data_IF_738333941013
#
_entry.id   IF_738333941013
#
_cell.length_a   1.000
_cell.length_b   1.000
_cell.length_c   1.000
_cell.angle_alpha   90.00
_cell.angle_beta   90.00
_cell.angle_gamma   90.00
#
_symmetry.space_group_name_H-M   'P 1'
#
loop_
_entity.id
_entity.type
_entity.pdbx_description
1 polymer ?
#
# COMPACT_ATOMS: atom_id res chain seq x y z
N UNK A 1 -6.04 30.63 6.07
CA UNK A 1 -5.09 30.75 5.57
C UNK A 1 -3.95 29.18 5.63
N UNK A 2 -3.31 28.82 4.79
CA UNK A 2 -2.55 27.78 4.28
C UNK A 2 -1.72 27.57 5.70
N UNK A 3 -0.98 29.07 6.66
CA UNK A 3 -0.57 28.75 7.26
C UNK A 3 -1.18 28.21 8.92
N UNK A 4 -2.65 28.29 8.86
CA UNK A 4 -3.59 27.97 10.04
C UNK A 4 -3.01 26.11 9.85
N UNK A 5 -2.92 25.79 8.71
CA UNK A 5 -2.82 23.96 8.97
C UNK A 5 -1.34 23.34 9.20
N UNK A 6 -0.34 24.17 9.64
CA UNK A 6 0.90 24.17 10.30
C UNK A 6 0.91 24.32 11.58
N UNK A 7 -0.15 23.98 12.35
CA UNK A 7 -0.14 24.04 13.61
C UNK A 7 0.67 23.61 14.21
N UNK A 8 1.72 23.95 15.12
CA UNK A 8 3.12 23.07 16.34
C UNK A 8 2.57 22.23 17.17
N UNK A 9 2.38 21.21 16.51
CA UNK A 9 2.03 20.11 17.31
C UNK A 9 1.14 18.77 16.79
N UNK A 10 0.86 19.59 15.96
CA UNK A 10 -0.84 18.53 14.84
C UNK A 10 -0.55 18.89 13.79
N UNK A 11 0.83 19.12 13.22
CA UNK A 11 1.20 19.33 11.54
C UNK A 11 0.70 17.82 10.74
N UNK A 12 0.99 16.79 11.73
CA UNK A 12 0.92 15.20 11.12
C UNK A 12 -0.93 15.09 10.65
N UNK A 13 -1.73 15.58 11.72
CA UNK A 13 -3.55 15.11 11.49
C UNK A 13 -3.81 16.17 10.43
N UNK A 14 -2.80 17.37 10.65
CA UNK A 14 -3.73 18.21 9.56
C UNK A 14 -3.05 18.24 8.24
N UNK A 15 -2.15 17.51 7.80
CA UNK A 15 -1.52 17.18 6.42
C UNK A 15 -2.48 16.91 5.62
N UNK A 16 -3.08 16.56 5.32
CA UNK A 16 -4.18 15.84 4.34
C UNK A 16 -4.65 17.26 3.93
N UNK A 17 -5.29 17.80 4.89
CA UNK A 17 -6.37 19.60 4.45
C UNK A 17 -5.37 19.98 4.09
N UNK A 18 -3.78 20.39 5.16
CA UNK A 18 -2.70 21.25 4.08
C UNK A 18 -2.36 20.94 2.44
N UNK A 19 -2.31 19.66 2.34
CA UNK A 19 -2.24 19.18 0.93
C UNK A 19 -3.31 19.72 -0.12
N UNK A 20 -4.73 19.10 0.29
CA UNK A 20 -5.60 19.95 -0.06
C UNK A 20 -6.05 21.06 -0.55
N UNK A 21 -5.74 22.64 0.62
CA UNK A 21 -5.74 23.68 0.47
C UNK A 21 -4.24 24.34 -0.14
N UNK A 22 -3.26 23.39 -0.78
CA UNK A 22 -2.21 23.72 -1.36
C UNK A 22 -2.40 23.40 -2.78
N UNK A 23 -2.89 21.82 -2.91
CA UNK A 23 -3.75 21.96 -4.47
C UNK A 23 -4.26 22.91 -5.09
N UNK A 24 -5.78 23.50 -4.19
CA UNK A 24 -6.17 24.54 -4.50
C UNK A 24 -5.74 25.97 -4.48
N UNK A 25 -4.55 26.36 -3.75
CA UNK A 25 -3.80 27.49 -4.13
C UNK A 25 -3.59 27.22 -5.52
N UNK A 26 -2.16 26.69 -5.75
CA UNK A 26 -1.50 25.84 -6.60
C UNK A 26 -2.47 26.45 -7.91
N UNK A 27 -3.38 25.75 -8.26
CA UNK A 27 -4.77 25.64 -9.50
C UNK A 27 -5.45 27.14 -9.52
N UNK A 28 -5.40 28.03 -8.24
CA UNK A 28 -5.21 28.92 -8.66
C UNK A 28 -4.51 30.33 -9.29
N UNK A 29 -3.36 30.00 -8.63
CA UNK A 29 -1.81 30.61 -9.14
C UNK A 29 -1.29 30.60 -10.80
N UNK A 30 -2.15 29.15 -10.74
CA UNK A 30 -2.15 28.65 -12.19
C UNK A 30 -3.02 29.21 -13.30
N UNK A 31 -4.15 29.10 -13.04
CA UNK A 31 -5.31 30.08 -13.69
C UNK A 31 -4.64 31.19 -14.06
N UNK A 32 -4.46 32.01 -12.84
CA UNK A 32 -4.13 33.65 -13.05
C UNK A 32 -2.86 34.02 -13.88
N UNK A 33 -1.80 32.88 -14.14
CA UNK A 33 -0.66 32.90 -14.68
C UNK A 33 -1.00 32.36 -16.35
N UNK A 34 -2.40 31.73 -16.28
CA UNK A 34 -2.87 31.55 -17.79
C UNK A 34 -3.48 32.36 -18.35
N UNK A 35 -4.70 32.97 -17.43
CA UNK A 35 -5.95 33.56 -17.92
C UNK A 35 -5.85 35.24 -17.09
N UNK A 36 -4.56 35.50 -16.85
CA UNK A 36 -5.02 36.86 -15.85
C UNK A 36 -4.83 37.99 -16.76
N UNK A 37 -4.02 37.51 -18.25
CA UNK A 37 -4.71 39.24 -19.09
C UNK A 37 -5.47 38.99 -19.40
N UNK A 38 -6.40 38.43 -19.30
CA UNK A 38 -7.40 38.28 -20.04
C UNK A 38 -8.46 38.75 -18.87
N UNK A 39 -8.64 38.67 -17.56
CA UNK A 39 -8.63 39.13 -16.64
C UNK A 39 -8.61 40.51 -16.06
N UNK A 40 -7.97 41.36 -16.93
CA UNK A 40 -7.15 42.58 -16.79
C UNK A 40 -6.23 42.47 -16.07
N UNK A 41 -5.61 41.50 -15.87
CA UNK A 41 -4.06 41.76 -14.65
C UNK A 41 -2.95 42.13 -15.87
N UNK A 42 -2.12 43.60 -15.39
CA UNK A 42 -1.08 43.51 -16.07
C UNK A 42 0.04 42.30 -16.34
N UNK A 43 0.67 42.49 -17.16
CA UNK A 43 2.32 41.31 -17.73
C UNK A 43 3.04 41.16 -16.44
N UNK A 44 3.15 42.36 -15.53
CA UNK A 44 3.97 42.69 -13.78
C UNK A 44 2.86 41.44 -13.16
N UNK A 45 1.71 41.78 -12.76
CA UNK A 45 1.22 40.69 -12.46
C UNK A 45 1.14 39.32 -12.51
N UNK A 46 0.77 39.28 -13.66
CA UNK A 46 0.65 37.73 -14.17
C UNK A 46 2.00 37.13 -14.16
N UNK A 47 3.40 37.68 -13.98
CA UNK A 47 4.61 37.17 -14.08
C UNK A 47 4.90 36.99 -12.72
N UNK A 48 4.32 38.02 -11.35
CA UNK A 48 5.16 37.76 -10.22
C UNK A 48 4.06 36.61 -9.65
N UNK A 49 2.53 36.33 -10.17
CA UNK A 49 1.56 35.19 -9.78
C UNK A 49 2.08 33.92 -10.17
N UNK A 50 3.29 33.92 -11.58
CA UNK A 50 4.01 32.73 -12.21
C UNK A 50 4.84 32.24 -11.66
N UNK A 51 6.00 33.28 -10.54
CA UNK A 51 6.71 33.17 -9.88
C UNK A 51 6.39 32.96 -8.20
N UNK A 52 5.14 33.30 -8.10
CA UNK A 52 4.40 32.56 -6.58
C UNK A 52 4.38 31.45 -7.01
N UNK A 53 3.45 31.04 -8.04
CA UNK A 53 3.15 29.40 -8.29
C UNK A 53 5.03 28.29 -8.15
N UNK A 54 5.90 28.68 -9.20
CA UNK A 54 6.63 28.20 -8.62
C UNK A 54 7.54 27.91 -7.33
N UNK A 55 7.57 29.15 -7.06
CA UNK A 55 8.21 29.11 -5.38
C UNK A 55 7.07 27.92 -4.56
N UNK A 56 5.75 28.29 -4.36
CA UNK A 56 4.77 27.54 -3.78
C UNK A 56 4.96 26.01 -4.13
N UNK A 57 5.05 25.44 -5.52
CA UNK A 57 5.40 23.99 -5.47
C UNK A 57 6.09 23.83 -5.24
N UNK A 58 7.23 24.26 -4.78
CA UNK A 58 8.62 24.01 -4.07
C UNK A 58 8.43 23.46 -2.78
N UNK A 59 7.99 24.57 -2.35
CA UNK A 59 7.47 25.04 -0.85
C UNK A 59 6.41 23.67 -0.10
N UNK A 60 5.32 23.66 -0.87
CA UNK A 60 4.19 23.21 -0.38
C UNK A 60 4.68 20.97 -0.38
N UNK A 61 5.24 20.85 -1.82
CA UNK A 61 6.23 19.73 -1.97
C UNK A 61 6.34 18.86 -0.87
N UNK A 62 7.66 19.76 -0.67
CA UNK A 62 8.53 19.99 0.46
C UNK A 62 7.72 19.67 2.22
N UNK A 63 7.11 20.87 2.50
CA UNK A 63 6.57 20.69 3.69
C UNK A 63 5.42 19.33 3.80
N UNK A 64 4.90 19.19 2.79
CA UNK A 64 4.24 17.42 2.57
C UNK A 64 5.07 16.37 2.50
N UNK A 65 6.22 16.22 2.13
CA UNK A 65 6.86 15.39 1.73
C UNK A 65 8.04 15.13 3.82
N UNK A 66 8.98 16.86 4.29
CA UNK A 66 9.10 16.52 5.74
C UNK A 66 8.17 16.14 6.37
N UNK A 67 6.69 17.03 6.44
CA UNK A 67 5.94 16.47 7.94
C UNK A 67 5.59 14.88 7.45
N UNK A 68 5.33 14.22 6.65
CA UNK A 68 5.42 12.49 5.94
C UNK A 68 6.49 12.21 6.85
N UNK A 69 7.58 12.77 6.66
CA UNK A 69 8.62 12.22 7.24
C UNK A 69 9.00 11.56 8.74
N UNK A 70 8.60 13.22 9.08
CA UNK A 70 8.64 13.68 10.96
C UNK A 70 7.71 12.53 11.33
N UNK A 71 6.37 12.47 10.84
CA UNK A 71 5.73 12.00 11.65
C UNK A 71 5.77 9.91 11.52
N UNK A 72 6.17 9.45 10.62
CA UNK A 72 6.68 8.12 10.35
C UNK A 72 7.65 7.91 11.52
N UNK A 73 8.56 9.13 11.48
CA UNK A 73 9.53 9.00 12.48
C UNK A 73 9.43 8.94 13.91
N UNK A 74 8.91 9.79 14.33
CA UNK A 74 7.93 9.94 15.64
C UNK A 74 7.28 8.73 16.27
N UNK A 75 7.18 7.92 15.39
CA UNK A 75 6.21 6.67 15.92
C UNK A 75 7.32 5.80 16.42
N UNK A 76 6.79 4.61 16.87
CA UNK A 76 7.00 3.64 18.26
C UNK A 76 7.76 2.43 16.90
N UNK A 77 8.94 2.00 16.69
CA UNK A 77 8.99 0.81 15.82
C UNK A 77 9.89 -0.60 16.64
N UNK A 78 9.24 -1.00 17.38
CA UNK A 78 9.78 -2.00 18.14
C UNK A 78 8.76 -3.01 17.95
N UNK A 79 7.38 -3.01 17.68
CA UNK A 79 6.67 -4.22 17.90
C UNK A 79 6.02 -4.73 16.70
N UNK A 80 5.60 -5.55 16.76
CA UNK A 80 4.28 -5.84 15.16
C UNK A 80 3.37 -5.00 15.37
N UNK A 81 2.73 -4.44 16.38
CA UNK A 81 1.27 -3.71 16.34
C UNK A 81 2.30 -2.01 16.05
N UNK A 82 3.16 -1.94 16.60
CA UNK A 82 3.74 -0.94 15.89
C UNK A 82 3.91 -0.42 14.38
N UNK A 83 4.23 -1.69 13.80
CA UNK A 83 4.54 -1.81 12.54
C UNK A 83 3.29 -1.66 11.79
N UNK A 84 1.74 -2.10 12.16
CA UNK A 84 0.68 -2.05 11.75
C UNK A 84 0.26 -0.37 11.81
N UNK A 85 0.79 0.30 12.86
CA UNK A 85 0.49 1.91 12.81
C UNK A 85 1.29 2.58 11.96
N UNK A 86 2.02 2.16 11.73
CA UNK A 86 3.27 2.91 11.14
C UNK A 86 2.93 2.53 9.51
N UNK A 87 2.65 1.28 9.15
CA UNK A 87 2.41 0.95 7.78
C UNK A 87 0.97 1.60 7.53
N UNK A 88 0.23 1.24 8.29
CA UNK A 88 -0.87 2.43 8.13
C UNK A 88 -1.20 3.33 7.81
N UNK A 89 -0.37 4.61 8.88
CA UNK A 89 -0.01 6.00 8.88
C UNK A 89 0.76 6.07 6.80
N UNK A 90 1.57 5.76 6.71
CA UNK A 90 2.43 5.12 5.28
C UNK A 90 1.27 4.80 4.41
N UNK A 91 0.72 4.32 3.98
CA UNK A 91 -0.61 4.17 3.18
C UNK A 91 -1.20 5.32 3.47
N UNK A 92 -2.42 5.62 4.46
CA UNK A 92 -3.07 6.99 4.47
C UNK A 92 -2.75 8.37 4.01
N UNK A 93 -1.51 8.19 4.22
CA UNK A 93 -0.94 9.49 3.82
C UNK A 93 -0.12 10.14 2.68
N UNK A 94 0.24 8.32 2.25
CA UNK A 94 0.33 8.08 0.55
C UNK A 94 -0.67 8.66 -0.37
N UNK A 95 -1.74 7.97 0.33
CA UNK A 95 -3.00 8.28 -0.61
C UNK A 95 -3.71 9.48 -0.34
N UNK A 96 -3.24 9.97 0.52
CA UNK A 96 -4.40 11.33 1.02
C UNK A 96 -3.21 12.39 0.70
N UNK A 97 -2.20 12.61 0.91
CA UNK A 97 -0.95 13.61 0.79
C UNK A 97 0.05 13.85 -0.23
N UNK A 98 0.79 12.43 -0.32
CA UNK A 98 2.11 12.16 -1.70
C UNK A 98 1.36 12.47 -2.73
N UNK A 99 0.62 11.16 -3.02
CA UNK A 99 -0.19 11.00 -4.47
C UNK A 99 -0.32 12.51 -4.95
N UNK A 100 -0.94 13.49 -4.31
CA UNK A 100 -0.99 14.46 -4.56
C UNK A 100 -0.16 16.05 -4.91
N UNK A 101 0.87 15.35 -3.75
CA UNK A 101 1.64 16.18 -3.93
C UNK A 101 3.31 15.63 -5.21
N UNK A 102 2.96 14.72 -5.46
CA UNK A 102 3.32 14.27 -6.58
C UNK A 102 3.30 15.08 -8.14
N UNK A 103 1.83 15.44 -7.92
CA UNK A 103 1.27 16.26 -9.25
C UNK A 103 1.65 17.67 -9.19
N UNK A 104 1.81 18.41 -8.07
CA UNK A 104 2.39 19.60 -7.52
C UNK A 104 3.33 20.37 -8.91
N UNK A 105 4.01 19.55 -9.18
CA UNK A 105 4.92 20.05 -10.65
C UNK A 105 4.63 20.16 -11.53
N UNK A 106 3.12 19.59 -12.18
CA UNK A 106 2.58 19.65 -13.25
C UNK A 106 1.11 21.54 -13.42
N UNK A 107 1.29 22.02 -12.30
CA UNK A 107 0.94 22.86 -12.09
C UNK A 107 1.42 24.65 -12.99
N UNK A 108 3.47 23.92 -13.10
CA UNK A 108 3.98 24.39 -14.22
C UNK A 108 3.05 25.04 -15.44
N UNK A 109 3.00 25.82 -15.65
CA UNK A 109 2.10 26.09 -17.25
C UNK A 109 2.92 26.62 -18.19
N UNK A 110 4.17 26.81 -17.81
CA UNK A 110 5.16 27.26 -18.45
C UNK A 110 6.14 25.85 -19.45
N UNK A 111 6.28 25.04 -18.44
CA UNK A 111 6.77 23.60 -18.64
C UNK A 111 5.79 22.68 -18.85
N UNK A 112 4.52 22.70 -18.67
CA UNK A 112 3.89 21.62 -19.37
C UNK A 112 2.42 22.75 -19.99
N UNK A 113 2.49 23.64 -20.47
CA UNK A 113 1.41 24.14 -21.34
C UNK A 113 0.60 23.34 -21.87
N UNK A 114 0.66 22.06 -22.35
CA UNK A 114 -0.74 21.01 -22.35
C UNK A 114 -1.04 20.62 -21.46
N UNK A 115 -2.55 19.17 -21.62
CA UNK A 115 -2.61 18.42 -20.45
C UNK A 115 -1.30 17.36 -20.37
N UNK A 116 -1.00 17.18 -19.35
CA UNK A 116 0.06 16.07 -18.85
C UNK A 116 -0.07 14.90 -18.57
N UNK A 117 0.15 13.96 -18.41
CA UNK A 117 -0.45 12.63 -17.55
C UNK A 117 1.06 11.83 -16.66
N UNK A 118 0.91 12.16 -15.25
CA UNK A 118 1.85 11.42 -14.54
C UNK A 118 1.30 9.79 -13.98
N UNK A 119 2.28 9.02 -13.58
CA UNK A 119 2.37 7.77 -13.36
C UNK A 119 2.65 7.50 -11.90
N UNK A 120 2.02 6.91 -11.10
CA UNK A 120 2.55 6.51 -9.68
C UNK A 120 2.80 5.30 -9.79
N UNK A 121 4.26 5.09 -9.83
CA UNK A 121 4.66 3.96 -9.39
C UNK A 121 4.84 3.10 -8.14
N UNK A 122 4.58 3.88 -7.27
CA UNK A 122 4.71 3.39 -5.41
C UNK A 122 3.93 2.39 -5.63
N UNK A 123 4.31 1.63 -4.06
CA UNK A 123 3.84 0.66 -3.62
C UNK A 123 3.31 0.98 -2.34
N UNK A 124 2.03 0.11 -2.20
CA UNK A 124 1.48 0.51 -0.62
C UNK A 124 0.68 -1.16 -0.28
N UNK A 125 1.30 -1.06 0.82
CA UNK A 125 1.24 -2.60 1.85
C UNK A 125 -0.25 -2.22 2.41
N UNK A 126 -1.59 -3.86 2.42
CA UNK A 126 -2.37 -3.65 2.99
C UNK A 126 -1.99 -4.77 4.55
N UNK A 127 -2.71 -4.29 5.28
CA UNK A 127 -2.29 -4.56 6.90
C UNK A 127 -1.70 -6.36 7.05
N UNK A 128 -1.38 -6.83 7.13
CA UNK A 128 -0.62 -8.10 7.97
C UNK A 128 -2.33 -8.79 8.19
N UNK A 129 -2.32 -9.98 7.82
CA UNK A 129 -4.11 -10.86 7.55
C UNK A 129 -3.82 -11.42 8.68
N UNK A 130 -2.41 -11.78 9.84
CA UNK A 130 -2.32 -12.09 11.13
C UNK A 130 -3.28 -11.14 12.47
N UNK A 131 -4.34 -11.59 12.92
CA UNK A 131 -4.83 -10.99 13.90
C UNK A 131 -4.27 -11.17 14.95
N UNK A 132 -4.15 -9.89 16.04
CA UNK A 132 -3.72 -10.43 17.08
C UNK A 132 -4.55 -9.76 18.26
N UNK A 133 -4.77 -9.74 19.68
CA UNK A 133 -5.35 -9.51 20.21
C UNK A 133 -4.38 -9.50 22.30
N UNK A 134 -3.89 -8.10 22.00
CA UNK A 134 -2.37 -8.12 23.68
C UNK A 134 -3.23 -8.77 24.33
N UNK A 135 -4.67 -8.43 24.86
CA UNK A 135 -5.32 -8.75 26.32
C UNK A 135 -4.91 -10.12 26.28
N UNK A 136 -5.06 -10.95 25.65
CA UNK A 136 -5.73 -12.20 25.19
C UNK A 136 -4.54 -13.08 24.50
N UNK A 137 -3.54 -12.50 24.32
CA UNK A 137 -1.64 -13.32 23.55
C UNK A 137 -0.70 -12.69 24.43
N UNK A 138 0.37 -13.98 24.15
CA UNK A 138 1.34 -13.51 24.11
C UNK A 138 1.92 -12.73 22.77
N UNK A 139 2.58 -11.04 23.24
CA UNK A 139 3.40 -10.82 22.38
C UNK A 139 4.58 -11.44 22.01
N UNK A 140 5.18 -12.31 22.57
CA UNK A 140 6.39 -13.39 21.60
C UNK A 140 6.39 -14.30 20.78
N UNK A 141 5.29 -14.28 20.77
CA UNK A 141 4.99 -14.92 19.25
C UNK A 141 4.85 -14.67 18.70
N UNK A 142 4.97 -13.33 17.89
CA UNK A 142 5.01 -12.32 16.85
C UNK A 142 6.35 -11.99 16.36
N UNK A 143 6.31 -11.28 15.12
CA UNK A 143 7.59 -10.63 14.63
C UNK A 143 7.72 -9.32 15.30
N UNK A 144 9.24 -8.98 15.61
CA UNK A 144 9.32 -7.98 15.68
C UNK A 144 9.22 -6.57 14.17
N UNK A 145 8.82 -5.17 14.83
CA UNK A 145 8.98 -4.33 13.62
C UNK A 145 10.08 -4.54 12.80
N UNK A 146 11.10 -4.62 13.03
CA UNK A 146 12.36 -4.99 12.19
C UNK A 146 12.07 -5.99 11.47
N UNK A 147 11.19 -7.18 11.41
CA UNK A 147 11.32 -8.45 10.80
C UNK A 147 10.43 -8.70 10.08
N UNK A 148 9.22 -7.22 10.60
CA UNK A 148 8.08 -6.67 9.44
C UNK A 148 8.55 -6.04 8.34
N UNK A 149 9.44 -5.08 8.78
CA UNK A 149 9.49 -4.25 7.86
C UNK A 149 10.80 -4.48 6.56
N UNK A 150 11.37 -5.89 6.98
CA UNK A 150 12.29 -6.23 6.18
C UNK A 150 11.73 -7.05 5.30
N UNK A 151 10.60 -8.11 5.51
CA UNK A 151 10.40 -9.47 4.99
C UNK A 151 9.03 -8.66 4.54
N UNK A 152 8.08 -7.93 5.10
CA UNK A 152 6.98 -7.56 4.73
C UNK A 152 7.14 -6.84 2.75
N UNK A 153 8.11 -6.13 2.98
CA UNK A 153 8.41 -5.14 1.89
C UNK A 153 9.50 -5.31 1.14
N UNK A 154 9.61 -4.85 -0.16
CA UNK A 154 10.26 -5.38 -1.37
C UNK A 154 11.33 -4.33 -0.97
N UNK A 155 12.95 -4.53 -1.47
CA UNK A 155 13.73 -3.52 -1.45
C UNK A 155 13.21 -2.60 -3.02
N UNK A 156 13.81 -1.54 -3.12
CA UNK A 156 13.47 -0.88 -4.03
C UNK A 156 13.97 -1.53 -5.49
N UNK A 157 13.31 -1.56 -6.85
CA UNK A 157 13.12 -2.45 -7.84
C UNK A 157 12.65 -1.42 -9.17
N UNK A 158 12.70 -2.33 -10.27
CA UNK A 158 12.20 -1.71 -11.14
C UNK A 158 10.86 -1.93 -11.59
N UNK A 159 10.05 -1.21 -12.07
CA UNK A 159 8.62 -2.18 -11.99
C UNK A 159 8.16 -3.32 -13.05
N UNK A 160 7.97 -4.11 -12.53
CA UNK A 160 7.22 -5.29 -12.78
C UNK A 160 5.51 -5.27 -12.61
N UNK A 161 5.04 -6.38 -13.33
CA UNK A 161 3.86 -6.71 -13.34
C UNK A 161 3.60 -8.09 -12.82
N UNK A 162 2.63 -8.31 -11.79
CA UNK A 162 2.18 -9.45 -11.45
C UNK A 162 1.59 -10.69 -12.45
N UNK A 163 2.51 -11.71 -13.00
CA UNK A 163 1.69 -12.80 -13.85
C UNK A 163 1.27 -13.87 -13.24
N UNK A 164 2.40 -14.51 -12.23
CA UNK A 164 1.84 -15.75 -11.38
C UNK A 164 2.01 -15.79 -10.08
N UNK A 165 1.52 -16.57 -9.45
CA UNK A 165 1.51 -16.87 -8.11
C UNK A 165 1.25 -18.66 -7.52
N UNK A 166 2.01 -18.65 -7.31
CA UNK A 166 2.29 -20.21 -7.20
C UNK A 166 2.17 -20.51 -5.71
N UNK A 167 1.48 -21.69 -5.01
CA UNK A 167 1.13 -21.50 -3.49
C UNK A 167 1.18 -22.60 -3.19
N UNK A 168 1.56 -22.78 -1.83
CA UNK A 168 2.51 -24.33 -1.39
C UNK A 168 1.49 -24.39 -0.47
N UNK A 169 0.65 -25.36 -0.22
CA UNK A 169 -0.25 -25.91 1.07
C UNK A 169 0.97 -26.25 2.18
N UNK A 170 0.71 -25.90 3.33
CA UNK A 170 1.12 -27.01 4.27
C UNK A 170 0.08 -27.10 5.58
N UNK A 171 -0.05 -27.88 6.66
CA UNK A 171 -0.50 -28.44 7.16
C UNK A 171 0.15 -28.73 8.67
N UNK A 172 -0.95 -28.54 9.80
CA UNK A 172 -0.52 -28.79 11.26
C UNK A 172 -0.79 -30.08 11.21
N UNK A 173 -0.38 -30.59 11.46
CA UNK A 173 -0.86 -32.57 12.23
C UNK A 173 -2.13 -32.66 13.29
N UNK A 174 -2.60 -31.81 13.65
CA UNK A 174 -3.19 -31.77 14.62
C UNK A 174 -4.70 -31.39 13.97
N UNK A 175 -5.88 -32.26 13.42
CA UNK A 175 -7.21 -31.58 13.01
C UNK A 175 -6.67 -31.36 11.34
N UNK A 176 -5.49 -32.14 10.79
CA UNK A 176 -5.24 -31.09 9.61
C UNK A 176 -5.43 -30.54 8.73
N UNK A 177 -5.20 -29.69 9.43
CA UNK A 177 -5.57 -27.99 9.45
C UNK A 177 -4.80 -27.49 8.20
N UNK A 178 -5.21 -27.15 7.17
CA UNK A 178 -4.71 -26.63 6.02
C UNK A 178 -4.56 -25.51 5.62
N UNK A 179 -3.40 -25.24 5.57
CA UNK A 179 -2.98 -23.28 5.26
C UNK A 179 -2.09 -23.12 3.95
N UNK A 180 -1.95 -21.94 4.04
CA UNK A 180 -1.04 -21.30 2.80
C UNK A 180 0.13 -21.00 3.80
N UNK A 181 1.31 -22.38 3.26
CA UNK A 181 2.87 -22.69 4.34
C UNK A 181 3.83 -21.46 3.33
N UNK A 182 4.11 -21.91 1.67
CA UNK A 182 4.73 -20.72 1.35
C UNK A 182 3.82 -20.21 -0.30
N UNK A 183 4.96 -19.60 -0.94
CA UNK A 183 5.00 -19.69 -2.33
C UNK A 183 5.56 -18.64 -3.17
N UNK A 184 5.30 -18.89 -4.83
CA UNK A 184 6.32 -18.29 -5.25
C UNK A 184 5.88 -17.57 -6.39
N UNK A 185 6.66 -16.15 -7.04
CA UNK A 185 5.76 -15.25 -7.73
C UNK A 185 6.76 -15.23 -8.69
N UNK A 186 5.94 -14.65 -9.87
CA UNK A 186 6.14 -14.29 -11.45
C UNK A 186 5.94 -13.14 -11.80
N UNK A 187 6.80 -12.20 -12.13
CA UNK A 187 6.04 -11.21 -12.53
C UNK A 187 6.87 -10.69 -13.74
N UNK A 188 6.45 -9.73 -14.67
CA UNK A 188 6.78 -9.49 -16.14
C UNK A 188 7.87 -8.20 -16.03
N UNK A 189 8.94 -7.98 -16.61
CA UNK A 189 9.05 -6.89 -16.76
C UNK A 189 8.48 -5.72 -17.67
N UNK A 190 8.11 -4.79 -17.81
CA UNK A 190 7.64 -3.99 -19.03
C UNK A 190 8.59 -3.98 -20.40
N UNK A 191 8.24 -4.73 -21.26
CA UNK A 191 8.58 -5.64 -22.54
C UNK A 191 9.94 -6.19 -22.60
N UNK A 192 10.17 -7.04 -21.32
CA UNK A 192 10.63 -8.11 -20.74
C UNK A 192 10.66 -9.13 -20.68
N UNK A 193 11.26 -10.17 -20.64
CA UNK A 193 10.82 -11.45 -19.75
C UNK A 193 10.12 -11.83 -18.40
N UNK A 194 10.29 -12.82 -18.32
CA UNK A 194 9.33 -13.11 -17.04
C UNK A 194 11.06 -12.99 -15.44
N UNK A 195 10.45 -12.56 -14.80
CA UNK A 195 11.21 -12.58 -13.23
C UNK A 195 10.87 -13.37 -12.32
N UNK A 196 11.33 -14.24 -11.93
CA UNK A 196 10.73 -15.44 -10.88
C UNK A 196 11.69 -15.20 -9.71
N UNK A 197 10.75 -14.73 -8.45
CA UNK A 197 11.04 -14.58 -6.87
C UNK A 197 11.71 -15.62 -6.34
N UNK A 198 12.39 -16.00 -5.49
CA UNK A 198 12.74 -16.51 -4.51
C UNK A 198 11.48 -17.56 -4.08
N UNK A 199 11.62 -18.17 -3.03
CA UNK A 199 10.41 -19.18 -2.47
C UNK A 199 10.36 -18.49 -1.49
N UNK A 200 8.81 -17.71 -1.11
CA UNK A 200 8.60 -17.25 -0.11
C UNK A 200 8.02 -18.01 1.13
N UNK A 201 8.24 -18.12 2.43
CA UNK A 201 7.42 -19.41 3.15
C UNK A 201 8.31 -20.74 2.69
N UNK A 202 7.52 -21.80 2.93
CA UNK A 202 7.94 -22.95 2.66
C UNK A 202 7.24 -23.71 1.52
N UNK A 203 8.06 -24.44 0.72
CA UNK A 203 7.61 -25.23 -0.33
C UNK A 203 7.23 -26.37 0.12
N UNK A 204 5.90 -26.55 0.69
CA UNK A 204 5.78 -27.99 1.35
C UNK A 204 4.54 -28.54 0.06
N UNK A 205 4.58 -29.79 0.28
CA UNK A 205 4.30 -31.07 -0.33
C UNK A 205 2.61 -31.85 0.07
N UNK A 206 2.13 -31.30 0.88
CA UNK A 206 0.89 -31.71 1.41
C UNK A 206 -0.52 -31.98 0.73
N UNK A 207 -0.40 -30.58 0.06
CA UNK A 207 -1.24 -30.79 -1.87
C UNK A 207 -0.99 -30.50 -2.34
N UNK A 208 -1.12 -30.93 -3.73
CA UNK A 208 -0.24 -30.13 -5.05
C UNK A 208 -0.42 -28.60 -5.67
N UNK A 209 0.55 -27.99 -5.66
CA UNK A 209 1.16 -26.65 -5.53
C UNK A 209 -0.24 -26.08 -6.57
N UNK A 210 -1.01 -25.25 -6.03
CA UNK A 210 -2.14 -24.39 -6.81
C UNK A 210 -1.27 -22.76 -7.38
N UNK A 211 -1.26 -23.20 -8.88
CA UNK A 211 -0.82 -22.22 -9.95
C UNK A 211 -1.72 -21.46 -10.26
N UNK A 212 -1.54 -19.77 -9.95
CA UNK A 212 -2.59 -18.81 -10.29
C UNK A 212 -2.00 -18.10 -11.32
N UNK A 213 -2.46 -17.86 -13.29
CA UNK A 213 -2.15 -17.15 -14.22
C UNK A 213 -2.87 -16.09 -13.99
N UNK A 214 -2.68 -15.28 -13.77
CA UNK A 214 -3.25 -13.69 -13.69
C UNK A 214 -3.52 -13.06 -15.31
N UNK A 215 -4.55 -13.47 -15.86
CA UNK A 215 -4.90 -12.62 -17.41
C UNK A 215 -5.58 -10.94 -16.89
N UNK A 216 -4.96 -10.68 -16.27
CA UNK A 216 -5.17 -9.05 -15.92
C UNK A 216 -5.43 -8.54 -14.56
N UNK A 217 -5.13 -7.17 -14.55
CA UNK A 217 -5.12 -6.94 -12.74
C UNK A 217 -5.92 -8.07 -11.91
N UNK A 218 -4.94 -8.08 -10.58
CA UNK A 218 -5.98 -8.73 -9.50
C UNK A 218 -5.84 -7.71 -8.85
N UNK A 219 -7.32 -6.94 -8.85
CA UNK A 219 -7.98 -5.63 -7.83
C UNK A 219 -7.81 -5.62 -6.50
N UNK A 220 -8.44 -7.13 -5.91
CA UNK A 220 -9.17 -7.30 -4.48
C UNK A 220 -8.86 -9.07 -3.89
N UNK A 221 -8.62 -9.22 -3.03
CA UNK A 221 -8.35 -10.11 -2.59
C UNK A 221 -9.27 -10.48 -1.39
N UNK A 222 -10.03 -11.46 -0.81
CA UNK A 222 -10.66 -11.52 0.14
C UNK A 222 -10.19 -12.83 0.89
N UNK A 223 -9.38 -12.17 1.74
CA UNK A 223 -8.69 -13.54 2.79
C UNK A 223 -9.02 -14.04 3.19
N UNK A 224 -9.26 -15.15 3.82
CA UNK A 224 -9.44 -16.22 5.29
C UNK A 224 -8.63 -16.12 5.96
N UNK A 225 -8.02 -15.47 7.13
CA UNK A 225 -7.00 -15.53 8.10
C UNK A 225 -7.68 -16.56 8.90
N UNK A 226 -6.87 -17.23 9.42
CA UNK A 226 -6.88 -17.97 10.85
C UNK A 226 -5.61 -18.25 11.88
N UNK A 227 -6.62 -18.16 12.76
CA UNK A 227 -5.99 -17.92 14.45
C UNK A 227 -6.74 -19.41 15.20
N UNK A 228 -5.59 -19.80 15.42
CA UNK A 228 -5.99 -21.44 16.12
C UNK A 228 -5.19 -21.69 17.31
N UNK A 229 -5.54 -21.77 18.84
CA UNK A 229 -4.61 -22.35 19.86
C UNK A 229 -4.65 -23.92 19.30
N UNK A 230 -3.46 -24.38 19.57
CA UNK A 230 -3.73 -25.27 18.89
C UNK A 230 -2.51 -26.48 20.07
N UNK A 231 -3.03 -26.83 20.80
CA UNK A 231 -2.72 -27.79 22.07
C UNK A 231 -1.86 -29.03 21.45
N UNK A 232 -0.46 -29.12 21.85
CA UNK A 232 0.39 -30.12 20.90
C UNK A 232 0.99 -31.14 22.24
N UNK A 233 0.76 -32.76 22.00
CA UNK A 233 1.40 -33.65 22.91
C UNK A 233 2.39 -32.89 23.92
N UNK A 234 2.36 -33.65 25.18
CA UNK A 234 3.45 -33.14 25.60
C UNK A 234 4.93 -34.40 25.49
N UNK A 235 5.71 -33.17 25.60
CA UNK A 235 6.30 -32.22 26.54
C UNK A 235 5.90 -31.36 25.76
N UNK A 236 5.18 -30.64 24.95
CA UNK A 236 5.69 -29.36 23.70
C UNK A 236 4.17 -28.51 23.92
N UNK A 237 5.25 -27.33 24.39
CA UNK A 237 4.37 -26.94 24.38
C UNK A 237 3.02 -25.95 23.86
N UNK A 238 1.44 -25.56 24.22
CA UNK A 238 0.84 -25.06 23.57
C UNK A 238 1.26 -24.30 22.07
N UNK A 239 0.78 -24.08 20.46
CA UNK A 239 0.79 -23.08 19.86
C UNK A 239 -0.17 -22.65 19.05
N UNK A 240 0.08 -21.30 19.16
CA UNK A 240 -0.77 -20.50 18.12
C UNK A 240 -0.55 -20.31 16.43
N UNK A 241 -1.64 -21.45 15.53
CA UNK A 241 -1.75 -21.50 14.50
C UNK A 241 -1.89 -20.00 13.95
N UNK A 242 -1.06 -19.50 13.06
CA UNK A 242 -1.51 -18.02 12.44
C UNK A 242 -0.71 -18.07 11.05
N UNK A 243 -2.07 -17.77 10.16
CA UNK A 243 -1.64 -18.52 8.64
C UNK A 243 -2.98 -18.09 7.55
N UNK A 244 -3.05 -18.57 6.74
CA UNK A 244 -4.14 -17.71 6.02
C UNK A 244 -4.80 -19.25 5.19
N UNK A 245 -5.96 -19.83 5.43
CA UNK A 245 -6.71 -20.61 5.05
C UNK A 245 -7.13 -20.81 3.74
N UNK A 246 -7.52 -19.54 3.27
CA UNK A 246 -7.99 -19.00 1.92
C UNK A 246 -8.05 -17.75 1.78
N UNK A 247 -7.96 -17.46 0.30
CA UNK A 247 -8.05 -16.29 -0.60
C UNK A 247 -8.45 -16.94 -1.85
N UNK A 248 -9.96 -15.55 -2.03
CA UNK A 248 -9.56 -15.25 -3.33
C UNK A 248 -9.25 -14.03 -3.88
N UNK A 249 -8.82 -14.29 -5.08
CA UNK A 249 -8.30 -13.08 -6.12
C UNK A 249 -9.02 -12.75 -7.15
N UNK A 250 -9.73 -11.48 -7.03
CA UNK A 250 -10.66 -10.95 -8.32
C UNK A 250 -9.86 -9.91 -9.18
N UNK A 251 -9.96 -10.29 -10.20
CA UNK A 251 -9.72 -9.44 -11.80
C UNK A 251 -11.13 -8.96 -12.16
N UNK A 252 -10.75 -8.31 -12.74
CA UNK A 252 -12.19 -7.86 -13.98
C UNK A 252 -13.24 -8.77 -15.00
N UNK A 253 -12.50 -9.63 -15.02
CA UNK A 253 -13.38 -10.85 -15.61
C UNK A 253 -13.03 -12.26 -15.56
N UNK A 254 -12.43 -12.06 -14.09
CA UNK A 254 -12.37 -14.09 -13.30
C UNK A 254 -12.22 -13.49 -12.04
N UNK A 255 -12.14 -14.83 -11.42
CA UNK A 255 -11.93 -15.06 -10.16
C UNK A 255 -11.02 -16.09 -9.67
N UNK A 256 -10.22 -16.32 -9.13
CA UNK A 256 -9.10 -17.04 -8.35
C UNK A 256 -9.24 -17.73 -7.16
N UNK A 257 -9.44 -18.49 -6.77
CA UNK A 257 -9.71 -19.32 -5.24
C UNK A 257 -8.90 -19.93 -4.44
N UNK A 258 -8.17 -20.09 -4.11
CA UNK A 258 -7.28 -20.77 -2.66
C UNK A 258 -8.04 -21.27 -2.01
N UNK A 259 -8.75 -22.06 -1.78
CA UNK A 259 -9.44 -23.17 -1.01
C UNK A 259 -10.20 -22.77 -0.68
N UNK A 260 -10.61 -21.20 -0.03
CA UNK A 260 -11.98 -20.90 -0.20
C UNK A 260 -11.92 -19.45 0.29
N UNK A 261 -12.92 -18.04 -0.21
CA UNK A 261 -13.06 -16.81 -0.20
C UNK A 261 -12.97 -17.18 1.73
N UNK A 262 -12.46 -15.78 2.12
CA UNK A 262 -12.83 -15.18 3.50
C UNK A 262 -13.29 -13.98 3.75
N UNK A 263 -13.38 -13.17 4.96
CA UNK A 263 -14.10 -11.73 5.23
C UNK A 263 -13.31 -10.56 4.97
N UNK A 264 -11.59 -10.81 5.14
CA UNK A 264 -10.83 -9.86 5.29
C UNK A 264 -10.57 -9.18 3.64
N UNK A 265 -11.56 -8.07 3.33
CA UNK A 265 -11.49 -7.72 2.10
C UNK A 265 -10.39 -6.41 1.98
N UNK A 266 -9.29 -6.71 1.10
CA UNK A 266 -8.28 -5.42 0.71
C UNK A 266 -8.72 -3.83 -0.12
N UNK A 267 -10.50 -3.92 -0.04
CA UNK A 267 -11.21 -2.90 -0.62
C UNK A 267 -11.06 -1.95 0.36
N UNK A 268 -11.89 -2.50 2.12
CA UNK A 268 -11.58 -1.76 3.15
C UNK A 268 -10.63 -0.50 3.19
N UNK A 269 -9.17 -1.53 2.82
CA UNK A 269 -7.81 -0.25 2.88
C UNK A 269 -7.49 0.21 1.75
N UNK A 270 -8.28 -0.09 0.65
CA UNK A 270 -7.61 0.02 -1.11
C UNK A 270 -8.79 -0.08 -1.76
N UNK A 271 -10.06 1.26 -1.36
CA UNK A 271 -11.25 1.33 -1.88
C UNK A 271 -10.90 1.75 -3.53
N UNK A 272 -12.19 1.72 -4.28
CA UNK A 272 -12.16 2.15 -5.15
C UNK A 272 -12.06 3.95 -5.46
N UNK A 273 -11.43 3.87 -6.55
CA UNK A 273 -11.14 5.89 -7.10
C UNK A 273 -12.68 6.33 -8.01
N UNK A 274 -13.28 5.44 -8.15
CA UNK A 274 -14.70 5.33 -8.90
C UNK A 274 -15.53 4.46 -8.14
N UNK A 275 -16.26 5.16 -7.34
CA UNK A 275 -17.83 4.29 -6.64
C UNK A 275 -18.23 4.31 -7.90
N UNK A 276 -19.30 5.18 -8.79
CA UNK A 276 -19.82 4.93 -9.61
C UNK A 276 -20.20 4.12 -10.67
N UNK A 277 -19.31 2.92 -10.68
CA UNK A 277 -19.33 1.83 -11.31
C UNK A 277 -18.86 0.51 -10.23
N UNK A 278 -18.82 -0.63 -10.53
CA UNK A 278 -18.67 -1.90 -9.63
C UNK A 278 -16.86 -1.55 -9.71
N UNK A 279 -16.75 -2.40 -8.49
CA UNK A 279 -15.28 -2.27 -8.24
C UNK A 279 -14.35 -2.91 -8.62
N UNK A 280 -14.84 -3.59 -9.95
CA UNK A 280 -13.80 -4.31 -11.05
C UNK A 280 -13.51 -3.68 -12.24
N UNK A 281 -14.19 -2.42 -12.36
CA UNK A 281 -14.00 -1.53 -13.23
C UNK A 281 -13.54 0.35 -12.84
N UNK A 282 -14.26 0.45 -11.31
CA UNK A 282 -13.45 1.65 -10.75
C UNK A 282 -12.30 1.38 -9.74
N UNK A 283 -11.45 -0.01 -9.74
CA UNK A 283 -10.79 0.09 -8.79
C UNK A 283 -9.22 1.09 -8.91
N UNK A 284 -8.97 1.64 -7.15
CA UNK A 284 -7.98 2.52 -7.65
C UNK A 284 -6.49 1.62 -7.86
N UNK A 285 -6.07 0.69 -7.80
CA UNK A 285 -4.79 -0.41 -7.46
C UNK A 285 -4.71 -1.89 -7.89
N UNK A 286 -3.68 -2.10 -8.30
CA UNK A 286 -3.72 -3.57 -8.59
C UNK A 286 -2.64 -4.31 -7.60
N UNK A 287 -2.73 -5.76 -7.62
CA UNK A 287 -1.67 -6.06 -6.95
C UNK A 287 -0.13 -6.34 -7.72
N UNK A 288 0.58 -6.01 -7.12
CA UNK A 288 1.57 -5.86 -7.97
C UNK A 288 2.98 -7.26 -7.60
N UNK A 289 2.71 -7.51 -6.44
CA UNK A 289 3.31 -8.81 -5.52
C UNK A 289 3.20 -9.54 -4.34
N UNK A 290 3.30 -10.41 -3.80
CA UNK A 290 3.09 -10.67 -2.35
C UNK A 290 4.44 -11.29 -1.78
N UNK A 291 4.55 -11.12 -0.31
CA UNK A 291 5.84 -11.59 0.40
C UNK A 291 5.11 -12.29 1.31
N UNK A 292 6.25 -12.74 2.07
CA UNK A 292 6.16 -13.69 3.66
C UNK A 292 6.87 -13.43 4.70
N UNK A 293 5.76 -13.31 5.73
CA UNK A 293 6.80 -12.72 6.75
C UNK A 293 6.12 -13.89 7.69
N UNK A 294 7.25 -14.57 8.17
CA UNK A 294 7.23 -15.63 8.99
C UNK A 294 8.03 -15.56 9.95
N UNK A 295 7.90 -15.96 11.44
CA UNK A 295 8.60 -15.80 12.77
C UNK A 295 10.05 -16.96 12.14
N UNK A 296 11.06 -16.68 12.46
CA UNK A 296 12.46 -17.65 12.70
C UNK A 296 12.33 -18.47 13.82
N UNK A 297 12.46 -19.33 13.85
CA UNK A 297 12.21 -20.55 14.57
C UNK A 297 11.08 -21.78 14.81
N UNK A 298 10.16 -21.81 13.97
CA UNK A 298 9.43 -22.58 13.42
C UNK A 298 9.83 -23.13 12.13
#
# INVERSE_FOLDING_TARGET
DIPSFRIAGFEVPLLSVYAQAANLHLAILRDSSIFGARWGLTTINVNENYNRLIRHIDEYANHCADTYNRGLNNLPKSTYQDWITYNRLRRDLTLTVLDIAAFFPSYDNRRYPIQSVGQLTREIYTDPLITFNPQLQSVAQLPTFNVMESNAIRTSHLFDVLNNLTIFTDWFSVGRNFYWGGHRVISNRIGGGNITSPIYGREANQEPPRSFTFNGPVFRTLSNPTFRPLQQPWPAPPFNLRGVEGVEFSTPLNSFTYRGRGTVDSLTELPPEDNSVPPREGYSHRLCHATFVQRSGT
#
